data_IF_273581240573
#
_entry.id   IF_273581240573
#
_cell.length_a   1.000
_cell.length_b   1.000
_cell.length_c   1.000
_cell.angle_alpha   90.00
_cell.angle_beta   90.00
_cell.angle_gamma   90.00
#
_symmetry.space_group_name_H-M   'P 1'
#
loop_
_entity.id
_entity.type
_entity.pdbx_description
1 polymer ?
#
# COMPACT_ATOMS: atom_id res chain seq x y z
N UNK A 1 34.82 19.14 1.70
CA UNK A 1 33.52 19.25 2.26
C UNK A 1 33.12 17.97 2.23
N UNK A 2 32.26 17.32 3.52
CA UNK A 2 32.69 15.97 3.75
C UNK A 2 30.90 15.24 3.75
N UNK A 3 31.09 14.21 2.21
CA UNK A 3 30.27 13.21 2.63
C UNK A 3 30.78 12.43 3.64
N UNK A 4 30.72 12.35 5.04
CA UNK A 4 30.23 11.95 5.87
C UNK A 4 28.79 11.18 5.27
N UNK A 5 29.13 9.68 4.95
CA UNK A 5 28.04 8.96 4.65
C UNK A 5 27.01 8.82 5.07
N UNK A 6 25.84 9.48 4.95
CA UNK A 6 24.38 9.72 5.59
C UNK A 6 24.17 8.31 5.79
N UNK A 7 24.51 6.83 4.60
CA UNK A 7 23.92 5.60 4.70
C UNK A 7 24.70 5.15 6.01
N UNK A 8 25.63 5.47 7.01
CA UNK A 8 26.48 5.19 7.88
C UNK A 8 25.69 5.84 8.90
N UNK A 9 25.66 7.02 8.83
CA UNK A 9 24.75 7.43 10.16
C UNK A 9 23.17 6.91 10.50
N UNK A 10 22.67 6.56 8.91
CA UNK A 10 21.69 5.78 8.80
C UNK A 10 21.73 4.38 9.86
N UNK A 11 22.01 3.56 9.50
CA UNK A 11 22.67 2.71 9.99
C UNK A 11 22.93 2.78 11.46
N UNK A 12 23.43 3.62 11.75
CA UNK A 12 23.88 3.76 13.32
C UNK A 12 22.80 3.93 14.06
N UNK A 13 21.67 4.80 13.44
CA UNK A 13 20.78 5.44 14.20
C UNK A 13 19.41 4.17 13.78
N UNK A 14 19.40 3.33 13.09
CA UNK A 14 18.81 2.10 13.24
C UNK A 14 19.33 1.07 14.25
N UNK A 15 20.33 0.83 14.31
CA UNK A 15 20.91 0.39 15.78
C UNK A 15 20.44 0.70 17.03
N UNK A 16 20.36 1.97 16.85
CA UNK A 16 20.06 2.81 18.17
C UNK A 16 18.84 2.60 18.74
N UNK A 17 18.09 2.33 17.84
CA UNK A 17 16.10 2.11 18.02
C UNK A 17 16.11 0.78 18.51
N UNK A 18 15.31 0.91 19.14
CA UNK A 18 15.03 -0.76 19.51
C UNK A 18 13.49 -0.50 19.28
N UNK A 19 12.93 -1.57 19.07
CA UNK A 19 11.47 -2.09 19.05
C UNK A 19 11.09 -1.51 17.67
N UNK A 20 9.21 -1.58 17.07
CA UNK A 20 8.89 -0.96 15.94
C UNK A 20 8.93 0.31 15.39
N UNK A 21 9.61 0.33 14.18
CA UNK A 21 10.04 1.23 13.05
C UNK A 21 9.51 1.79 12.23
N UNK A 22 8.46 1.28 11.87
CA UNK A 22 7.68 1.77 11.46
C UNK A 22 7.12 3.08 10.82
N UNK A 23 7.09 3.53 12.24
CA UNK A 23 6.69 5.05 12.26
C UNK A 23 8.54 6.26 12.05
N UNK A 24 9.04 5.72 12.00
CA UNK A 24 11.01 6.13 12.29
C UNK A 24 11.06 6.99 10.49
N UNK A 25 10.96 7.83 10.67
CA UNK A 25 11.20 8.79 9.18
C UNK A 25 12.91 8.42 8.63
N UNK A 26 12.44 7.61 7.39
CA UNK A 26 13.89 7.23 6.74
C UNK A 26 14.71 8.88 6.58
N UNK A 27 15.58 8.50 5.67
CA UNK A 27 16.58 9.60 5.15
C UNK A 27 15.86 10.00 3.75
N UNK A 28 15.25 11.39 2.92
CA UNK A 28 14.90 11.52 2.28
C UNK A 28 14.95 10.63 0.96
N UNK A 29 16.09 10.68 0.88
CA UNK A 29 16.14 9.72 -0.54
C UNK A 29 15.73 8.24 -0.77
N UNK A 30 15.61 7.68 0.68
CA UNK A 30 14.68 6.66 0.69
C UNK A 30 12.89 6.68 0.82
N UNK A 31 12.22 8.19 0.71
CA UNK A 31 11.24 7.91 0.98
C UNK A 31 10.47 8.19 -0.81
N UNK A 32 9.23 7.47 -1.24
CA UNK A 32 8.40 8.34 -1.98
C UNK A 32 7.74 9.04 -1.47
N UNK A 33 7.34 10.30 -2.44
CA UNK A 33 6.75 11.30 -2.88
C UNK A 33 5.00 10.98 -2.32
N UNK A 34 4.88 10.04 -1.70
CA UNK A 34 3.27 9.21 -1.37
C UNK A 34 3.10 9.04 -0.21
N UNK A 35 2.02 8.91 0.41
CA UNK A 35 1.12 8.80 1.47
C UNK A 35 1.10 6.91 1.55
N UNK A 36 1.32 6.41 2.99
CA UNK A 36 0.85 4.78 2.82
C UNK A 36 -0.69 4.93 3.10
N UNK A 37 -1.42 6.02 3.11
CA UNK A 37 -2.84 5.80 2.94
C UNK A 37 -3.27 5.34 1.50
N UNK A 38 -2.16 5.94 0.53
CA UNK A 38 -2.60 6.04 -0.75
C UNK A 38 -2.28 4.93 -1.70
N UNK A 39 -1.44 3.81 -0.69
CA UNK A 39 -0.95 2.62 -0.97
C UNK A 39 -2.50 1.74 -1.30
N UNK A 40 -3.64 1.77 -0.93
CA UNK A 40 -4.55 1.26 -0.88
C UNK A 40 -5.24 0.94 -2.54
N UNK A 41 -4.65 2.38 -3.19
CA UNK A 41 -5.34 2.44 -4.95
C UNK A 41 -4.92 1.28 -5.38
N UNK A 42 -3.98 0.61 -4.92
CA UNK A 42 -3.64 -0.92 -5.98
C UNK A 42 -4.79 -1.63 -6.54
N UNK A 43 -5.65 -1.86 -5.46
CA UNK A 43 -6.71 -2.29 -5.65
C UNK A 43 -7.93 -1.79 -6.50
N UNK A 44 -7.98 -1.01 -6.93
CA UNK A 44 -8.37 -0.46 -7.74
C UNK A 44 -8.39 0.43 -9.27
N UNK A 45 -7.02 0.63 -8.54
CA UNK A 45 -6.07 1.16 -9.62
C UNK A 45 -7.02 0.85 -11.40
N UNK A 46 -7.18 -0.55 -11.42
CA UNK A 46 -7.49 -1.25 -12.60
C UNK A 46 -9.21 -1.55 -12.80
N UNK A 47 -10.19 -0.72 -12.76
CA UNK A 47 -11.33 -0.91 -12.82
C UNK A 47 -12.30 -1.71 -12.97
N UNK A 48 -11.87 -1.94 -14.83
CA UNK A 48 -11.74 -3.99 -15.59
C UNK A 48 -11.58 -4.53 -15.20
N UNK A 49 -10.80 -5.23 -14.23
CA UNK A 49 -9.71 -6.07 -13.39
C UNK A 49 -10.35 -6.50 -12.39
N UNK A 50 -10.80 -5.49 -11.70
CA UNK A 50 -11.49 -5.32 -9.93
C UNK A 50 -13.07 -6.02 -10.17
N UNK A 51 -13.60 -5.24 -11.78
CA UNK A 51 -14.85 -5.29 -11.80
C UNK A 51 -14.81 -6.83 -12.39
N UNK A 52 -14.13 -7.49 -13.51
CA UNK A 52 -14.48 -8.77 -14.49
C UNK A 52 -14.74 -9.70 -13.27
N UNK A 53 -14.31 -10.28 -12.04
CA UNK A 53 -15.08 -11.41 -11.00
C UNK A 53 -17.13 -11.12 -11.56
N UNK A 54 -17.67 -9.93 -11.24
CA UNK A 54 -18.88 -9.57 -11.20
C UNK A 54 -19.86 -10.03 -12.50
N UNK A 55 -18.99 -9.53 -13.54
CA UNK A 55 -19.37 -10.44 -15.30
C UNK A 55 -19.48 -11.77 -15.24
N UNK A 56 -18.68 -12.56 -14.29
CA UNK A 56 -18.39 -14.05 -14.76
C UNK A 56 -19.30 -14.89 -14.10
N UNK A 57 -20.23 -15.46 -15.02
CA UNK A 57 -21.30 -16.47 -14.10
C UNK A 57 -20.79 -18.31 -13.96
N UNK A 58 -19.68 -18.44 -14.06
CA UNK A 58 -19.08 -19.46 -13.79
C UNK A 58 -17.98 -19.48 -12.73
N UNK A 59 -18.47 -20.15 -11.32
CA UNK A 59 -17.79 -20.02 -9.97
C UNK A 59 -16.31 -20.57 -10.21
N UNK A 60 -15.50 -20.92 -11.10
CA UNK A 60 -14.49 -21.41 -11.09
C UNK A 60 -13.67 -20.23 -12.06
N UNK A 61 -14.17 -19.84 -13.30
CA UNK A 61 -13.86 -18.81 -13.71
C UNK A 61 -13.90 -17.43 -12.85
N UNK A 62 -14.94 -17.57 -12.35
CA UNK A 62 -14.63 -15.96 -11.09
C UNK A 62 -13.72 -16.03 -10.65
N UNK A 63 -13.22 -17.12 -9.76
CA UNK A 63 -12.38 -17.38 -9.30
C UNK A 63 -10.94 -16.74 -9.75
N UNK A 64 -10.83 -17.61 -10.99
CA UNK A 64 -8.94 -17.08 -11.91
C UNK A 64 -9.93 -15.89 -11.66
N UNK A 65 -10.59 -14.95 -12.29
CA UNK A 65 -10.86 -13.80 -12.31
C UNK A 65 -10.22 -13.13 -10.95
N UNK A 66 -10.72 -13.02 -9.60
CA UNK A 66 -10.07 -13.04 -8.29
C UNK A 66 -8.79 -12.71 -8.13
N UNK A 67 -8.41 -14.25 -8.30
CA UNK A 67 -6.86 -14.28 -8.46
C UNK A 67 -5.97 -13.26 -9.34
N UNK A 68 -6.31 -13.20 -10.55
CA UNK A 68 -5.97 -12.09 -11.69
C UNK A 68 -6.33 -10.67 -11.09
N UNK A 69 -7.14 -10.17 -10.48
CA UNK A 69 -7.09 -9.10 -9.31
C UNK A 69 -6.13 -8.73 -8.64
N UNK A 70 -6.13 -9.68 -7.47
CA UNK A 70 -4.99 -9.88 -6.58
C UNK A 70 -3.37 -10.06 -7.77
N UNK A 71 -2.92 -10.85 -8.13
CA UNK A 71 -1.59 -10.56 -8.94
C UNK A 71 -1.53 -9.23 -9.75
N UNK A 72 -2.86 -9.07 -10.24
CA UNK A 72 -2.45 -7.73 -11.22
C UNK A 72 -2.17 -6.58 -10.10
N UNK A 73 -2.81 -6.56 -9.07
CA UNK A 73 -2.41 -5.03 -8.22
C UNK A 73 -1.47 -5.29 -7.34
N UNK A 74 -1.01 -6.36 -6.96
CA UNK A 74 0.63 -6.67 -6.63
C UNK A 74 1.76 -5.69 -6.70
N UNK A 75 1.62 -5.44 -8.36
CA UNK A 75 2.75 -5.07 -8.86
C UNK A 75 2.65 -3.51 -7.99
N UNK A 76 1.44 -3.11 -8.30
CA UNK A 76 1.42 -1.69 -7.79
C UNK A 76 1.89 -1.38 -6.32
N UNK A 77 1.02 -2.24 -5.78
CA UNK A 77 1.15 -2.16 -3.97
C UNK A 77 3.35 -2.16 -3.58
N UNK A 78 3.74 -2.99 -4.89
CA UNK A 78 5.06 -3.18 -3.66
C UNK A 78 6.07 -1.98 -4.97
N UNK A 79 5.20 -1.19 -6.00
CA UNK A 79 6.01 -0.46 -6.42
C UNK A 79 5.83 0.85 -6.55
N UNK A 80 5.99 1.37 -5.59
CA UNK A 80 5.13 2.93 -4.84
C UNK A 80 5.83 4.14 -5.40
N UNK A 81 5.60 4.85 -6.49
CA UNK A 81 6.01 6.08 -6.64
C UNK A 81 6.89 6.35 -7.94
N UNK A 82 7.54 5.03 -8.66
CA UNK A 82 8.51 5.08 -9.64
C UNK A 82 8.13 3.99 -10.24
N UNK A 83 8.85 3.85 -11.73
CA UNK A 83 8.31 2.35 -12.26
C UNK A 83 9.02 1.45 -12.08
N UNK A 84 9.98 0.38 -12.70
CA UNK A 84 10.32 -0.93 -12.28
C UNK A 84 12.27 -0.49 -12.20
N UNK A 85 12.60 0.90 -12.48
CA UNK A 85 13.96 1.12 -12.45
C UNK A 85 14.14 1.84 -11.22
N UNK A 86 13.21 2.77 -10.62
CA UNK A 86 13.61 2.77 -8.88
C UNK A 86 13.33 2.11 -7.78
N UNK A 87 14.05 1.58 -7.09
CA UNK A 87 14.74 0.70 -6.06
C UNK A 87 13.19 0.89 -5.21
N UNK A 88 12.83 0.02 -4.10
CA UNK A 88 12.05 0.01 -3.39
C UNK A 88 11.97 1.23 -2.47
N UNK A 89 11.03 2.03 -2.73
CA UNK A 89 11.17 3.10 -1.97
C UNK A 89 9.61 3.31 -0.56
N UNK A 90 10.10 3.81 0.83
CA UNK A 90 9.13 3.59 2.01
C UNK A 90 7.98 4.91 1.78
N UNK A 91 6.53 4.71 1.78
CA UNK A 91 5.63 5.84 1.28
C UNK A 91 6.35 6.75 2.74
N UNK A 92 4.91 7.65 2.80
CA UNK A 92 5.38 8.79 3.83
C UNK A 92 4.73 7.86 4.92
N UNK A 93 5.00 8.60 6.17
CA UNK A 93 4.19 7.92 7.36
C UNK A 93 2.65 8.74 7.44
N UNK A 94 1.28 8.51 7.43
CA UNK A 94 0.29 9.09 7.38
C UNK A 94 0.43 9.25 9.16
N UNK A 95 -0.68 10.87 9.36
CA UNK A 95 -0.90 11.05 10.42
C UNK A 95 -2.35 10.35 10.61
N UNK A 96 -2.83 10.47 12.26
CA UNK A 96 -3.65 9.92 12.93
C UNK A 96 -5.13 10.92 11.74
N UNK A 97 -6.12 9.81 11.16
CA UNK A 97 -7.03 10.24 10.20
C UNK A 97 -6.74 11.26 9.27
N UNK A 98 -5.72 10.96 8.61
CA UNK A 98 -5.10 11.17 7.16
C UNK A 98 -6.20 10.42 6.27
N UNK A 99 -6.80 10.79 5.37
CA UNK A 99 -7.82 10.47 4.59
C UNK A 99 -7.05 10.37 2.65
N UNK A 100 -7.13 9.33 1.89
CA UNK A 100 -7.35 9.29 0.80
C UNK A 100 -8.71 8.68 -0.14
N UNK A 101 -8.97 9.85 -0.66
CA UNK A 101 -10.35 9.31 -1.22
C UNK A 101 -9.78 9.07 -2.84
N UNK A 102 -10.42 8.47 -3.65
CA UNK A 102 -10.35 7.55 -5.14
C UNK A 102 -11.40 7.40 -5.91
N UNK A 103 -10.92 8.05 -7.41
CA UNK A 103 -12.21 7.03 -8.26
C UNK A 103 -11.23 6.91 -9.70
N UNK A 104 -11.89 5.81 -10.04
CA UNK A 104 -10.86 5.53 -11.23
C UNK A 104 -12.08 4.64 -12.28
N UNK A 105 -12.06 5.33 -13.92
CA UNK A 105 -12.65 5.15 -14.84
C UNK A 105 -11.93 4.15 -15.99
N UNK A 106 -12.72 3.29 -16.49
CA UNK A 106 -11.94 2.66 -17.50
C UNK A 106 -13.22 2.21 -18.47
N UNK A 107 -13.61 2.73 -19.73
CA UNK A 107 -14.09 2.69 -20.63
C UNK A 107 -15.70 3.15 -19.73
N UNK A 108 -16.23 1.60 -19.17
CA UNK A 108 -17.53 1.74 -18.92
C UNK A 108 -18.07 1.24 -17.04
N UNK A 109 -16.42 0.95 -16.75
CA UNK A 109 -15.98 0.41 -15.59
C UNK A 109 -15.92 1.37 -14.74
N UNK A 110 -16.38 1.84 -13.27
CA UNK A 110 -16.20 2.47 -12.33
C UNK A 110 -15.41 1.88 -10.93
N UNK A 111 -14.77 2.02 -10.18
CA UNK A 111 -14.03 1.88 -9.00
C UNK A 111 -13.78 3.40 -7.89
N UNK A 112 -14.39 2.90 -6.77
CA UNK A 112 -14.30 4.05 -5.85
C UNK A 112 -13.09 3.29 -4.70
N UNK A 113 -12.59 4.23 -3.99
CA UNK A 113 -11.94 4.11 -2.77
C UNK A 113 -11.96 4.96 -2.00
N UNK A 114 -12.09 4.71 0.01
CA UNK A 114 -11.53 5.75 0.73
C UNK A 114 -10.27 4.57 1.47
N UNK A 115 -9.36 5.43 2.12
CA UNK A 115 -8.98 4.68 2.72
C UNK A 115 -8.55 5.43 4.32
N UNK A 116 -8.17 5.69 5.01
CA UNK A 116 -8.26 6.01 6.50
C UNK A 116 -6.90 5.73 6.89
N UNK A 117 -6.09 6.17 8.10
CA UNK A 117 -4.86 6.26 8.92
C UNK A 117 -5.77 6.46 10.07
N UNK A 118 -6.38 5.14 10.54
CA UNK A 118 -6.94 5.04 11.70
C UNK A 118 -6.31 4.57 13.08
N UNK A 119 -5.29 4.73 13.20
CA UNK A 119 -4.13 4.47 14.34
C UNK A 119 -2.95 4.94 14.00
N UNK A 120 -2.24 5.55 14.55
CA UNK A 120 -0.72 5.81 14.96
C UNK A 120 0.10 4.89 14.53
N UNK A 121 -0.59 4.50 16.24
CA UNK A 121 0.98 3.72 17.07
C UNK A 121 0.10 2.82 17.58
N UNK A 122 0.35 1.49 17.21
CA UNK A 122 0.45 0.93 15.90
C UNK A 122 0.02 1.67 14.56
N UNK A 123 0.89 1.46 13.62
CA UNK A 123 0.30 2.52 12.01
C UNK A 123 -0.62 1.21 11.58
N UNK A 124 -1.63 1.26 11.38
CA UNK A 124 -3.06 1.05 10.61
C UNK A 124 -3.58 1.95 10.05
N UNK A 125 -3.79 1.49 8.68
CA UNK A 125 -4.44 2.10 7.80
C UNK A 125 -5.90 1.25 7.33
N UNK A 126 -7.09 1.48 7.00
CA UNK A 126 -8.24 0.75 6.73
C UNK A 126 -8.30 1.47 5.22
N UNK A 127 -9.27 0.74 4.49
CA UNK A 127 -9.59 0.87 3.14
C UNK A 127 -11.22 0.20 2.84
N UNK A 128 -11.61 1.18 2.25
CA UNK A 128 -13.00 0.29 1.47
C UNK A 128 -13.46 1.08 0.56
N UNK A 129 -13.58 -0.12 -0.67
CA UNK A 129 -13.48 -0.25 -2.49
C UNK A 129 -14.50 -0.26 -3.04
N UNK A 130 -15.45 -0.08 -4.16
CA UNK A 130 -16.85 -0.09 -4.01
C UNK A 130 -17.00 0.49 -5.49
N UNK A 131 -18.10 -0.27 -5.85
CA UNK A 131 -19.02 0.10 -7.21
C UNK A 131 -20.13 -0.31 -7.18
N UNK A 132 -21.65 0.90 -7.19
CA UNK A 132 -22.89 0.94 -7.34
C UNK A 132 -23.35 0.03 -8.32
N UNK A 133 -22.78 -0.04 -9.35
CA UNK A 133 -23.53 -0.31 -10.53
C UNK A 133 -23.69 -1.72 -10.88
N UNK A 134 -22.02 -2.85 -10.40
CA UNK A 134 -21.68 -3.55 -10.50
C UNK A 134 -21.73 -4.69 -8.79
N UNK A 135 -22.28 -3.77 -8.09
CA UNK A 135 -22.67 -4.10 -6.87
C UNK A 135 -21.66 -4.99 -6.20
N UNK A 136 -20.24 -4.38 -6.47
CA UNK A 136 -19.29 -5.30 -5.33
C UNK A 136 -18.66 -4.53 -4.57
N UNK A 137 -17.77 -4.68 -3.15
CA UNK A 137 -17.87 -4.13 -2.52
C UNK A 137 -16.41 -5.06 -2.04
N UNK A 138 -15.57 -3.54 -1.25
CA UNK A 138 -14.48 -5.10 -0.67
C UNK A 138 -13.66 -3.93 0.39
N UNK A 139 -13.28 -4.60 1.70
CA UNK A 139 -12.97 -3.73 2.63
C UNK A 139 -11.56 -4.46 3.21
N UNK A 140 -10.60 -3.81 3.52
CA UNK A 140 -9.97 -4.44 4.30
C UNK A 140 -8.47 -2.78 4.91
N UNK A 141 -8.00 -3.89 5.65
CA UNK A 141 -6.80 -2.80 6.63
C UNK A 141 -5.48 -3.49 6.72
N UNK A 142 -4.65 -2.91 6.70
CA UNK A 142 -2.92 -2.77 6.81
C UNK A 142 -2.58 -2.26 7.81
N UNK A 143 -1.47 -3.16 8.62
CA UNK A 143 -0.89 -3.08 10.05
C UNK A 143 0.94 -2.96 9.18
N UNK A 144 1.36 -2.32 9.45
CA UNK A 144 3.07 -2.69 9.41
C UNK A 144 3.90 -2.82 10.36
N UNK A 145 4.52 -3.98 10.91
CA UNK A 145 5.48 -3.56 11.71
C UNK A 145 6.75 -3.74 10.97
N UNK A 146 8.04 -2.48 10.92
CA UNK A 146 9.14 -2.93 11.23
C UNK A 146 10.08 -2.92 12.16
N UNK A 147 11.38 -3.83 11.94
CA UNK A 147 12.14 -4.24 13.09
C UNK A 147 13.72 -4.09 12.43
N UNK A 148 14.81 -4.36 13.07
CA UNK A 148 15.88 -3.90 12.51
C UNK A 148 17.02 -5.02 13.68
N UNK A 149 16.78 -6.09 13.40
CA UNK A 149 18.22 -6.95 13.69
C UNK A 149 19.55 -7.46 13.17
N UNK A 150 20.03 -6.22 12.63
CA UNK A 150 20.99 -6.07 11.65
C UNK A 150 20.70 -6.55 9.82
N UNK A 151 19.34 -6.73 9.46
CA UNK A 151 18.70 -6.66 8.42
C UNK A 151 16.93 -5.82 8.61
N UNK A 152 16.55 -5.66 7.83
CA UNK A 152 14.95 -4.93 8.07
C UNK A 152 14.41 -5.94 7.83
N UNK A 153 13.44 -6.41 8.70
CA UNK A 153 12.28 -6.99 8.86
C UNK A 153 10.84 -6.48 8.90
N UNK A 154 10.29 -6.51 7.41
CA UNK A 154 8.98 -6.00 7.44
C UNK A 154 7.90 -6.97 7.45
N UNK A 155 6.81 -6.68 8.91
CA UNK A 155 6.17 -7.71 8.59
C UNK A 155 4.57 -7.48 8.51
N UNK A 156 3.91 -7.37 7.46
CA UNK A 156 2.64 -6.98 7.30
C UNK A 156 1.33 -7.98 8.07
N UNK A 157 0.72 -7.32 8.46
CA UNK A 157 -0.40 -8.18 9.46
C UNK A 157 -1.79 -7.74 8.85
N UNK A 158 -2.68 -7.97 8.80
CA UNK A 158 -4.11 -7.26 8.39
C UNK A 158 -4.68 -8.66 7.28
N UNK A 159 -6.02 -8.18 7.08
CA UNK A 159 -6.89 -8.73 6.04
C UNK A 159 -7.02 -7.88 4.76
N UNK A 160 -7.01 -8.22 3.76
CA UNK A 160 -7.02 -7.46 2.44
C UNK A 160 -8.26 -8.19 1.08
#
# INVERSE_FOLDING_TARGET
MTHHSHIRDFITFLKSVSGDIANVTAPPYFLAPVSVVEVGSCWTEKPSIFLSATLESDPEARALKVLQWILCSLRSQFYIGEGDKAGLKKPLNAFLGEIYEGQWTDKNFNAKLIAEQVSHHPPITACYMWDDEHQIRGEGYTRVDMSFSGNLNIKQTGQQ
#
